data_IF_275065318976
#
_entry.id   IF_275065318976
#
_cell.length_a   1.000
_cell.length_b   1.000
_cell.length_c   1.000
_cell.angle_alpha   90.00
_cell.angle_beta   90.00
_cell.angle_gamma   90.00
#
_symmetry.space_group_name_H-M   'P 1'
#
loop_
_entity.id
_entity.type
_entity.pdbx_description
1 polymer ?
#
# COMPACT_ATOMS: atom_id res chain seq x y z
N UNK A 1 77.42 -46.29 -25.60
CA UNK A 1 76.91 -45.82 -26.47
C UNK A 1 75.72 -44.90 -26.35
N UNK A 2 75.59 -43.40 -25.90
CA UNK A 2 74.56 -43.05 -25.76
C UNK A 2 74.62 -41.61 -26.25
N UNK A 3 72.94 -41.73 -27.04
CA UNK A 3 72.57 -40.90 -28.30
C UNK A 3 72.07 -39.93 -27.35
N UNK A 4 72.49 -38.68 -27.61
CA UNK A 4 71.69 -37.55 -26.69
C UNK A 4 71.20 -36.52 -27.49
N UNK A 5 69.54 -36.25 -26.97
CA UNK A 5 68.73 -35.36 -27.79
C UNK A 5 68.99 -34.43 -28.07
N UNK A 6 69.08 -33.74 -28.74
CA UNK A 6 69.03 -32.18 -28.81
C UNK A 6 67.53 -31.60 -28.84
N UNK A 7 67.03 -30.21 -28.04
CA UNK A 7 65.69 -29.87 -27.94
C UNK A 7 65.49 -28.64 -28.87
N UNK A 8 64.44 -28.92 -30.09
CA UNK A 8 64.83 -27.67 -30.54
C UNK A 8 63.69 -26.57 -29.78
N UNK A 9 64.25 -25.30 -30.03
CA UNK A 9 63.55 -23.87 -29.57
C UNK A 9 62.94 -23.56 -30.51
N UNK A 10 61.53 -23.27 -30.06
CA UNK A 10 60.84 -23.04 -31.19
C UNK A 10 61.11 -21.27 -31.10
N UNK A 11 60.64 -20.60 -32.07
CA UNK A 11 61.09 -18.99 -32.00
C UNK A 11 59.18 -18.45 -31.35
N UNK A 12 59.76 -17.98 -30.54
CA UNK A 12 58.17 -16.96 -29.97
C UNK A 12 57.91 -15.85 -31.30
N UNK A 13 56.23 -15.94 -31.56
CA UNK A 13 55.94 -15.26 -32.42
C UNK A 13 55.68 -13.82 -31.67
N UNK A 14 56.37 -12.84 -31.57
CA UNK A 14 55.47 -11.25 -30.99
C UNK A 14 54.29 -10.90 -32.15
N UNK A 15 53.52 -10.86 -30.99
CA UNK A 15 52.01 -9.97 -31.45
C UNK A 15 52.40 -8.86 -31.44
N UNK A 16 51.50 -8.34 -32.59
CA UNK A 16 51.73 -6.61 -32.67
C UNK A 16 50.69 -5.86 -31.39
N UNK A 17 51.61 -4.68 -30.64
CA UNK A 17 51.30 -4.38 -29.87
C UNK A 17 49.56 -3.60 -30.10
N UNK A 18 48.41 -3.94 -30.07
CA UNK A 18 47.22 -3.45 -30.38
C UNK A 18 47.12 -1.93 -29.33
N UNK A 19 47.10 -0.72 -29.87
CA UNK A 19 47.44 0.06 -29.27
C UNK A 19 45.61 1.15 -28.29
N UNK A 20 45.38 0.73 -27.99
CA UNK A 20 44.41 0.87 -26.86
C UNK A 20 43.95 2.55 -27.58
N UNK A 21 42.75 2.55 -27.99
CA UNK A 21 42.13 4.51 -27.88
C UNK A 21 42.18 5.18 -26.77
N UNK A 22 42.49 6.33 -26.77
CA UNK A 22 42.55 6.66 -25.55
C UNK A 22 41.42 6.66 -24.96
N UNK A 23 40.66 6.54 -23.47
CA UNK A 23 39.80 6.48 -23.17
C UNK A 23 39.38 7.91 -22.68
N UNK A 24 37.82 8.23 -22.97
CA UNK A 24 37.18 9.38 -23.20
C UNK A 24 37.32 10.10 -21.72
N UNK A 25 37.60 11.36 -21.51
CA UNK A 25 38.26 12.16 -20.54
C UNK A 25 37.02 12.32 -19.64
N UNK A 26 37.25 11.83 -18.14
CA UNK A 26 36.05 11.85 -17.64
C UNK A 26 36.06 12.78 -17.09
N UNK A 27 35.24 13.51 -17.77
CA UNK A 27 35.03 15.06 -16.85
C UNK A 27 34.61 14.43 -15.58
N UNK A 28 35.27 14.28 -14.42
CA UNK A 28 34.99 14.16 -13.00
C UNK A 28 35.10 15.50 -12.82
N UNK A 29 33.32 15.40 -11.91
CA UNK A 29 33.31 16.86 -11.43
C UNK A 29 34.56 16.70 -10.13
N UNK A 30 35.29 17.68 -9.67
CA UNK A 30 35.99 18.08 -8.85
C UNK A 30 35.16 17.37 -7.28
N UNK A 31 35.70 16.08 -7.01
CA UNK A 31 34.71 15.88 -5.93
C UNK A 31 35.79 16.29 -4.45
N UNK A 32 36.05 17.61 -4.26
CA UNK A 32 36.29 18.23 -3.23
C UNK A 32 35.46 18.11 -2.06
N UNK A 33 34.65 16.91 -2.29
CA UNK A 33 33.53 17.20 -0.56
C UNK A 33 33.45 15.14 -0.54
N UNK A 34 34.61 14.23 -0.06
CA UNK A 34 34.09 13.26 0.47
C UNK A 34 32.68 12.99 1.04
N UNK A 35 31.51 12.88 0.95
CA UNK A 35 30.23 12.40 1.11
C UNK A 35 31.19 11.14 2.11
N UNK A 36 29.97 10.82 3.29
CA UNK A 36 29.98 9.92 4.09
C UNK A 36 29.91 8.54 2.86
N UNK A 37 30.07 7.02 3.17
CA UNK A 37 29.93 5.82 2.23
C UNK A 37 28.19 5.94 2.21
N UNK A 38 27.51 6.20 3.25
CA UNK A 38 25.96 6.60 3.28
C UNK A 38 25.55 7.80 2.10
N UNK A 39 26.09 8.70 1.90
CA UNK A 39 25.81 9.56 1.00
C UNK A 39 26.35 8.85 -0.28
N UNK A 40 27.31 8.43 -0.66
CA UNK A 40 27.46 7.71 -1.80
C UNK A 40 26.36 6.62 -2.60
N UNK A 41 26.22 5.78 -1.43
CA UNK A 41 25.32 4.54 -1.52
C UNK A 41 23.74 5.64 -1.93
N UNK A 42 23.72 6.70 -1.66
CA UNK A 42 21.81 7.30 -1.37
C UNK A 42 22.00 7.69 -3.16
N UNK A 43 23.39 8.07 -3.27
CA UNK A 43 23.70 9.03 -4.40
C UNK A 43 23.53 7.99 -5.79
N UNK A 44 23.54 6.81 -5.66
CA UNK A 44 23.16 5.97 -6.87
C UNK A 44 21.84 5.40 -6.48
N UNK A 45 20.95 6.02 -6.05
CA UNK A 45 19.42 5.67 -6.02
C UNK A 45 18.50 6.34 -7.27
N UNK A 46 18.33 5.30 -8.41
CA UNK A 46 17.81 5.62 -9.61
C UNK A 46 18.80 6.16 -10.70
N UNK A 47 20.04 6.24 -10.43
CA UNK A 47 21.03 6.32 -11.20
C UNK A 47 21.67 5.42 -12.15
N UNK A 48 21.95 5.78 -13.39
CA UNK A 48 22.42 4.98 -14.35
C UNK A 48 24.27 4.05 -13.74
N UNK A 49 24.87 5.71 -13.64
CA UNK A 49 26.11 4.98 -13.57
C UNK A 49 26.63 4.23 -12.62
N UNK A 50 26.91 3.10 -13.28
CA UNK A 50 27.70 1.84 -12.40
C UNK A 50 26.55 0.82 -12.20
N UNK A 51 25.05 1.01 -12.70
CA UNK A 51 24.08 0.19 -13.09
C UNK A 51 24.61 -0.75 -13.69
N UNK A 52 24.15 -2.37 -13.01
CA UNK A 52 24.27 -3.78 -13.87
C UNK A 52 23.17 -4.60 -13.85
N UNK A 53 22.02 -3.68 -13.45
CA UNK A 53 20.07 -4.09 -13.62
C UNK A 53 19.64 -3.35 -13.49
N UNK A 54 18.55 -3.89 -14.42
CA UNK A 54 17.31 -2.43 -14.66
C UNK A 54 15.95 -3.77 -14.23
N UNK A 55 15.07 -2.82 -13.69
CA UNK A 55 13.62 -3.46 -13.40
C UNK A 55 12.61 -2.73 -14.10
N UNK A 56 11.85 -3.28 -14.63
CA UNK A 56 10.60 -2.87 -15.50
C UNK A 56 9.66 -2.74 -15.05
N UNK A 57 8.95 -1.71 -14.74
CA UNK A 57 7.38 -1.92 -14.18
C UNK A 57 6.37 -1.49 -14.69
N UNK A 58 5.40 -1.50 -15.08
CA UNK A 58 4.74 -0.89 -16.50
C UNK A 58 4.83 -0.13 -17.50
N UNK A 59 6.03 -0.57 -17.59
CA UNK A 59 6.23 0.66 -18.64
C UNK A 59 7.49 1.57 -18.13
N UNK A 60 7.14 1.91 -16.98
CA UNK A 60 8.74 2.50 -16.43
C UNK A 60 9.83 1.65 -16.07
N UNK A 61 11.06 2.06 -16.11
CA UNK A 61 12.14 1.29 -16.07
C UNK A 61 12.82 2.29 -15.21
N UNK A 62 13.74 1.50 -14.29
CA UNK A 62 14.56 1.79 -12.88
C UNK A 62 16.08 0.69 -13.06
N UNK A 63 17.01 1.89 -13.29
CA UNK A 63 18.47 1.47 -13.21
C UNK A 63 18.52 1.09 -11.72
N UNK A 64 19.45 -0.03 -11.58
CA UNK A 64 20.03 -0.52 -10.02
C UNK A 64 20.92 -1.23 -10.24
N UNK A 65 21.77 -1.35 -8.95
CA UNK A 65 22.58 -2.52 -8.77
C UNK A 65 22.33 -3.39 -8.16
N UNK A 66 22.81 -4.49 -8.43
CA UNK A 66 22.62 -5.98 -7.89
C UNK A 66 23.34 -5.77 -7.04
N UNK A 67 24.30 -5.24 -6.42
CA UNK A 67 25.22 -5.62 -5.66
C UNK A 67 24.49 -4.43 -4.16
N UNK A 68 23.90 -3.83 -4.57
CA UNK A 68 23.10 -2.70 -2.85
C UNK A 68 21.46 -3.95 -2.89
N UNK A 69 20.69 -3.73 -3.98
CA UNK A 69 19.22 -4.75 -4.28
C UNK A 69 19.57 -6.34 -3.97
N UNK A 70 20.20 -7.25 -3.98
CA UNK A 70 20.08 -8.19 -3.08
C UNK A 70 21.20 -8.49 -2.50
N UNK A 71 21.69 -7.42 -1.86
CA UNK A 71 22.16 -7.66 0.01
C UNK A 71 20.87 -7.26 0.64
N UNK A 72 20.31 -6.72 0.01
CA UNK A 72 18.56 -5.77 1.39
C UNK A 72 17.81 -6.16 1.12
N UNK A 73 17.21 -7.15 -0.13
CA UNK A 73 16.12 -7.57 -0.51
C UNK A 73 16.14 -9.32 -0.78
N UNK A 74 15.54 -10.31 0.12
CA UNK A 74 15.94 -11.72 -0.39
C UNK A 74 15.22 -12.55 -1.83
N UNK A 75 14.32 -11.66 -2.21
CA UNK A 75 13.67 -11.42 -3.49
C UNK A 75 14.68 -11.07 -4.77
N UNK A 76 15.18 -9.91 -4.87
CA UNK A 76 16.13 -9.46 -5.05
C UNK A 76 17.63 -10.75 -5.55
N UNK A 77 17.76 -11.11 -4.78
CA UNK A 77 18.96 -11.67 -4.92
C UNK A 77 18.57 -13.31 -5.08
N UNK A 78 17.63 -14.05 -4.97
CA UNK A 78 17.04 -15.27 -5.33
C UNK A 78 16.92 -14.36 -6.97
N UNK A 79 15.80 -13.87 -7.57
CA UNK A 79 15.99 -13.53 -9.02
C UNK A 79 17.16 -13.11 -9.80
N UNK A 80 18.20 -12.45 -8.98
CA UNK A 80 19.42 -11.75 -9.78
C UNK A 80 20.51 -13.28 -10.15
N UNK A 81 20.20 -14.39 -8.84
CA UNK A 81 21.07 -15.71 -8.84
C UNK A 81 20.73 -17.10 -9.04
N UNK A 82 21.22 -17.49 -10.65
CA UNK A 82 20.54 -18.64 -10.47
C UNK A 82 21.01 -18.52 -12.49
N UNK A 83 20.55 -20.01 -13.36
CA UNK A 83 20.16 -19.94 -14.21
C UNK A 83 18.76 -19.72 -15.22
N UNK A 84 18.10 -19.20 -14.18
CA UNK A 84 17.32 -18.19 -14.74
C UNK A 84 17.51 -16.82 -15.56
N UNK A 85 16.35 -16.68 -15.98
CA UNK A 85 16.71 -15.60 -17.13
C UNK A 85 17.09 -13.92 -16.71
N UNK A 86 16.14 -13.92 -15.70
CA UNK A 86 16.01 -12.82 -14.87
C UNK A 86 17.80 -12.72 -14.32
N UNK A 87 19.04 -13.28 -14.19
CA UNK A 87 20.17 -13.14 -14.01
C UNK A 87 20.68 -12.55 -15.34
N UNK A 88 20.13 -12.65 -16.60
CA UNK A 88 21.14 -11.86 -17.51
C UNK A 88 19.43 -10.64 -18.53
N UNK A 89 18.73 -10.77 -18.05
CA UNK A 89 17.40 -10.16 -18.47
C UNK A 89 17.18 -9.16 -17.27
N UNK A 90 16.55 -7.77 -17.98
CA UNK A 90 15.73 -7.16 -17.17
C UNK A 90 14.69 -7.99 -15.95
N UNK A 91 14.09 -7.37 -15.17
CA UNK A 91 13.58 -8.02 -14.06
C UNK A 91 11.89 -6.93 -14.36
N UNK A 92 11.11 -7.90 -14.62
CA UNK A 92 9.96 -6.92 -14.87
C UNK A 92 8.59 -7.88 -13.62
N UNK A 93 8.31 -6.33 -13.11
CA UNK A 93 7.68 -6.46 -11.95
C UNK A 93 6.10 -6.02 -12.66
N UNK A 94 5.27 -6.62 -13.64
CA UNK A 94 4.00 -5.98 -14.10
C UNK A 94 2.50 -6.15 -13.40
N UNK A 95 2.85 -6.68 -11.99
CA UNK A 95 1.58 -6.57 -10.79
C UNK A 95 1.58 -5.66 -9.93
N UNK A 96 2.58 -4.92 -9.83
CA UNK A 96 3.13 -3.97 -8.71
C UNK A 96 3.16 -2.73 -9.45
N UNK A 97 2.66 -1.87 -8.31
CA UNK A 97 2.86 -0.40 -8.83
C UNK A 97 3.99 0.37 -9.44
N UNK A 98 4.07 1.01 -10.16
CA UNK A 98 5.63 1.72 -10.32
C UNK A 98 6.09 2.91 -9.25
N UNK A 99 5.30 3.40 -8.70
CA UNK A 99 5.15 4.19 -7.26
C UNK A 99 5.39 3.38 -5.99
N UNK A 100 5.22 2.53 -5.62
CA UNK A 100 5.38 1.68 -4.65
C UNK A 100 6.88 0.90 -5.37
N UNK A 101 7.39 0.43 -6.50
CA UNK A 101 8.61 0.24 -6.74
C UNK A 101 9.52 1.06 -6.72
N UNK A 102 9.26 2.01 -7.33
CA UNK A 102 10.25 3.15 -6.41
C UNK A 102 10.87 3.74 -5.56
N UNK A 103 9.75 3.51 -4.42
CA UNK A 103 10.24 3.56 -2.97
C UNK A 103 10.21 2.48 -2.25
N UNK A 104 10.26 1.21 -2.92
CA UNK A 104 10.71 0.10 -2.41
C UNK A 104 12.61 0.39 -2.84
N UNK A 105 12.65 0.93 -3.60
CA UNK A 105 13.96 1.08 -4.31
C UNK A 105 14.92 2.16 -3.47
N UNK A 106 13.90 3.60 -3.12
CA UNK A 106 14.33 4.48 -2.50
C UNK A 106 14.82 3.47 -1.14
N UNK A 107 14.18 3.44 -0.29
CA UNK A 107 14.37 2.45 0.71
C UNK A 107 15.52 1.14 0.81
N UNK A 108 15.79 0.75 -0.60
CA UNK A 108 17.43 0.19 -0.43
C UNK A 108 18.75 0.70 -0.40
N UNK A 109 18.03 2.26 -1.01
CA UNK A 109 19.59 2.78 -1.00
C UNK A 109 19.77 3.76 -0.04
N UNK A 110 18.54 4.05 0.78
CA UNK A 110 18.45 4.94 1.34
C UNK A 110 18.47 4.69 2.84
N UNK A 111 17.57 3.97 3.11
CA UNK A 111 17.13 3.27 4.27
C UNK A 111 15.36 4.09 5.10
N UNK A 112 15.01 4.99 3.72
CA UNK A 112 13.94 5.39 3.98
C UNK A 112 13.22 5.33 2.65
N UNK A 113 11.97 5.46 2.52
CA UNK A 113 11.43 6.45 1.54
C UNK A 113 10.40 7.64 1.91
N UNK A 114 10.11 8.22 1.07
CA UNK A 114 8.84 9.12 1.21
C UNK A 114 8.10 9.21 0.27
N UNK A 115 7.12 10.09 0.59
CA UNK A 115 5.46 9.72 0.06
C UNK A 115 5.51 10.92 -0.65
N UNK A 116 4.95 11.27 -1.63
CA UNK A 116 4.72 12.21 -2.93
C UNK A 116 3.72 12.96 -1.86
N UNK A 117 3.60 14.32 -1.43
CA UNK A 117 3.11 15.21 -0.35
C UNK A 117 2.44 15.99 -2.46
N UNK A 118 1.11 15.89 -2.43
CA UNK A 118 0.58 17.16 -3.44
C UNK A 118 0.08 18.04 -2.15
N UNK A 119 0.63 19.23 -2.46
CA UNK A 119 0.28 21.01 -2.05
C UNK A 119 -1.31 20.90 -1.49
N UNK A 120 -1.79 21.44 -0.77
CA UNK A 120 -3.20 21.09 -1.31
C UNK A 120 -3.92 22.40 -2.11
N UNK A 121 -2.82 23.26 -2.19
CA UNK A 121 -3.39 23.82 -3.38
C UNK A 121 -4.05 23.28 -4.86
N UNK A 122 -3.29 22.00 -5.28
CA UNK A 122 -4.01 21.94 -6.30
C UNK A 122 -5.53 21.32 -6.48
N UNK A 123 -6.28 21.34 -5.48
CA UNK A 123 -7.44 20.92 -5.65
C UNK A 123 -8.64 21.56 -5.68
N UNK A 124 -8.32 23.12 -6.38
CA UNK A 124 -8.99 24.34 -6.77
C UNK A 124 -8.19 24.90 -7.85
N UNK A 125 -8.36 24.56 -9.03
CA UNK A 125 -7.78 26.05 -10.36
C UNK A 125 -8.40 27.32 -9.22
N UNK A 126 -7.59 28.15 -9.69
CA UNK A 126 -7.87 29.54 -9.58
C UNK A 126 -8.67 30.14 -9.87
N UNK A 127 -9.69 30.31 -9.41
CA UNK A 127 -11.43 30.88 -9.88
C UNK A 127 -10.75 31.83 -10.40
N UNK A 128 -10.70 32.26 -12.08
CA UNK A 128 -11.32 33.38 -12.67
C UNK A 128 -11.98 34.25 -12.27
N UNK A 129 -11.56 35.63 -11.25
CA UNK A 129 -12.47 36.33 -10.88
C UNK A 129 -13.25 37.06 -12.41
N UNK A 130 -12.62 36.96 -13.58
CA UNK A 130 -13.36 37.57 -14.76
C UNK A 130 -14.51 36.96 -15.12
N UNK A 131 -15.41 36.27 -15.24
CA UNK A 131 -16.71 36.37 -15.46
C UNK A 131 -17.70 36.72 -14.28
N UNK A 132 -18.42 37.41 -14.82
CA UNK A 132 -19.59 37.58 -14.05
C UNK A 132 -20.95 36.96 -14.94
N UNK A 133 -21.83 36.62 -14.23
CA UNK A 133 -23.07 35.86 -14.81
C UNK A 133 -23.68 36.77 -15.48
N UNK A 134 -24.58 36.51 -16.69
CA UNK A 134 -25.67 37.22 -17.85
C UNK A 134 -26.16 36.44 -16.99
N UNK A 135 -27.22 37.38 -16.53
CA UNK A 135 -28.76 37.04 -15.68
C UNK A 135 -29.95 36.89 -17.65
N UNK A 136 -30.08 35.89 -17.92
CA UNK A 136 -31.83 35.64 -18.69
C UNK A 136 -32.77 35.56 -18.04
N UNK A 137 -33.45 36.30 -18.04
CA UNK A 137 -34.94 36.07 -17.31
C UNK A 137 -35.64 35.29 -18.48
N UNK A 138 -36.55 34.61 -17.69
CA UNK A 138 -38.09 34.27 -17.82
C UNK A 138 -38.89 33.63 -19.16
N UNK A 139 -39.37 32.55 -19.08
CA UNK A 139 -40.87 32.30 -19.10
C UNK A 139 -41.44 31.06 -18.46
N UNK A 140 -42.44 31.69 -17.83
CA UNK A 140 -43.65 30.83 -17.27
C UNK A 140 -44.22 30.10 -17.73
N UNK A 141 -44.74 28.71 -17.97
CA UNK A 141 -45.66 27.37 -18.53
C UNK A 141 -46.21 26.40 -17.26
N UNK A 142 -47.10 26.88 -16.47
CA UNK A 142 -47.94 25.61 -15.97
C UNK A 142 -48.35 24.74 -17.07
N UNK A 143 -48.53 23.41 -16.14
CA UNK A 143 -49.81 22.65 -16.60
C UNK A 143 -49.51 21.49 -15.91
N UNK A 144 -50.55 21.21 -14.10
CA UNK A 144 -50.85 20.27 -13.85
C UNK A 144 -51.21 18.38 -14.34
N UNK A 145 -50.92 18.24 -13.11
CA UNK A 145 -50.71 16.70 -12.54
C UNK A 145 -52.21 15.85 -13.48
N UNK A 146 -51.80 14.44 -13.17
CA UNK A 146 -52.72 13.36 -13.13
C UNK A 146 -52.29 11.91 -12.24
N UNK A 147 -52.41 11.75 -10.88
CA UNK A 147 -52.11 9.82 -10.43
C UNK A 147 -53.40 9.06 -11.31
N UNK A 148 -51.88 8.17 -11.91
CA UNK A 148 -52.99 6.70 -11.69
C UNK A 148 -52.02 5.24 -11.51
N UNK A 149 -52.33 5.10 -9.81
CA UNK A 149 -52.38 3.83 -9.62
C UNK A 149 -52.17 2.76 -10.50
N UNK A 150 -51.66 1.14 -9.82
CA UNK A 150 -51.81 -0.42 -9.96
C UNK A 150 -51.48 -0.78 -11.23
N UNK A 151 -50.63 -1.79 -11.04
CA UNK A 151 -50.49 -3.46 -9.93
C UNK A 151 -50.07 -4.53 -10.95
N UNK A 152 -49.27 -5.30 -10.20
CA UNK A 152 -49.18 -6.76 -10.19
C UNK A 152 -49.32 -7.87 -11.62
N UNK A 153 -48.18 -8.61 -11.79
CA UNK A 153 -48.13 -9.08 -13.09
C UNK A 153 -46.91 -10.47 -12.46
N UNK A 154 -46.98 -11.29 -11.56
CA UNK A 154 -46.18 -12.20 -11.58
C UNK A 154 -46.25 -13.44 -12.91
N UNK A 155 -44.87 -14.15 -13.38
CA UNK A 155 -45.07 -15.16 -14.53
C UNK A 155 -43.78 -15.45 -14.84
N UNK A 156 -42.47 -16.24 -14.66
CA UNK A 156 -42.69 -17.72 -15.14
C UNK A 156 -42.06 -17.40 -16.64
N UNK A 157 -41.19 -18.05 -17.00
CA UNK A 157 -40.86 -19.44 -17.68
C UNK A 157 -38.91 -19.60 -17.93
N UNK A 158 -38.58 -20.28 -17.14
CA UNK A 158 -37.52 -21.26 -18.21
C UNK A 158 -37.81 -21.99 -19.02
N UNK A 159 -36.66 -22.16 -19.86
CA UNK A 159 -36.46 -23.91 -20.72
C UNK A 159 -36.43 -22.84 -22.10
N UNK A 160 -35.39 -23.24 -23.41
CA UNK A 160 -34.37 -23.58 -23.17
C UNK A 160 -33.46 -23.33 -24.47
N UNK A 161 -32.39 -24.13 -24.11
CA UNK A 161 -31.43 -25.30 -25.12
C UNK A 161 -31.56 -24.73 -26.63
N UNK A 162 -30.66 -24.69 -27.65
CA UNK A 162 -29.14 -24.00 -28.01
C UNK A 162 -29.01 -24.40 -28.89
N UNK A 163 -27.55 -24.09 -29.27
CA UNK A 163 -27.04 -24.14 -30.99
C UNK A 163 -27.38 -22.95 -32.14
N UNK A 164 -26.32 -22.42 -32.58
CA UNK A 164 -25.82 -23.21 -33.49
C UNK A 164 -24.11 -22.47 -33.74
N UNK A 165 -22.70 -22.87 -33.99
CA UNK A 165 -22.26 -22.49 -34.54
C UNK A 165 -21.83 -21.84 -35.54
N UNK A 166 -21.04 -21.03 -36.33
CA UNK A 166 -20.23 -20.87 -37.66
C UNK A 166 -19.27 -19.65 -37.77
N UNK A 167 -17.94 -20.05 -38.41
CA UNK A 167 -16.64 -19.85 -37.91
C UNK A 167 -16.59 -18.67 -39.03
N UNK A 168 -15.39 -17.72 -38.49
CA UNK A 168 -14.25 -17.05 -39.12
C UNK A 168 -14.59 -15.92 -40.52
N UNK A 169 -14.71 -14.48 -40.39
CA UNK A 169 -13.16 -14.46 -41.35
C UNK A 169 -12.98 -12.43 -40.57
N UNK A 170 -11.48 -12.90 -40.62
CA UNK A 170 -10.07 -12.02 -41.11
C UNK A 170 -10.86 -10.21 -41.28
N UNK A 171 -9.46 -9.52 -40.46
CA UNK A 171 -9.04 -8.16 -41.53
C UNK A 171 -9.67 -6.80 -41.32
N UNK A 172 -9.36 -6.20 -40.09
CA UNK A 172 -8.63 -4.68 -40.78
C UNK A 172 -7.98 -4.45 -39.48
N UNK A 173 -7.10 -3.67 -39.51
CA UNK A 173 -5.77 -3.09 -38.93
C UNK A 173 -6.52 -1.81 -38.54
N UNK A 174 -6.61 -0.71 -37.33
CA UNK A 174 -6.42 0.44 -37.11
C UNK A 174 -5.91 0.49 -35.48
N UNK A 175 -4.89 1.11 -35.53
CA UNK A 175 -3.82 1.26 -34.08
C UNK A 175 -5.01 2.41 -33.47
N UNK A 176 -5.60 2.56 -32.07
CA UNK A 176 -5.35 3.61 -31.62
C UNK A 176 -4.15 4.00 -30.58
N UNK A 177 -2.98 4.94 -31.46
CA UNK A 177 -2.45 5.76 -30.43
C UNK A 177 -3.59 6.68 -28.97
N UNK A 178 -3.60 5.57 -27.78
CA UNK A 178 -3.62 6.28 -26.69
C UNK A 178 -3.18 7.07 -26.23
N UNK A 179 -2.51 7.81 -25.56
CA UNK A 179 -1.89 8.30 -24.83
C UNK A 179 -2.69 8.48 -23.96
N UNK A 180 -3.19 7.15 -23.15
CA UNK A 180 -3.91 7.82 -21.81
C UNK A 180 -2.71 7.79 -20.65
N UNK A 181 -2.59 9.28 -20.27
CA UNK A 181 -2.27 9.22 -18.93
C UNK A 181 -2.68 8.17 -17.62
N UNK A 182 -2.00 7.40 -17.73
CA UNK A 182 -2.29 6.16 -16.33
C UNK A 182 -2.11 7.12 -15.29
N UNK A 183 -3.50 7.32 -15.19
CA UNK A 183 -3.73 8.48 -13.63
C UNK A 183 -2.37 7.54 -11.88
N UNK A 184 -2.08 8.23 -12.26
CA UNK A 184 -1.00 7.45 -11.05
C UNK A 184 -1.54 7.02 -9.68
N UNK A 185 -2.54 6.44 -9.20
CA UNK A 185 -4.01 6.58 -8.03
C UNK A 185 -2.90 6.28 -6.86
N UNK A 186 -1.82 5.91 -6.96
CA UNK A 186 -0.86 5.92 -5.39
C UNK A 186 0.03 6.72 -5.36
N UNK A 187 -0.11 8.02 -6.20
CA UNK A 187 0.51 9.20 -5.65
C UNK A 187 -0.67 10.31 -4.89
N UNK A 188 -1.62 10.03 -4.68
CA UNK A 188 -2.68 10.56 -4.09
C UNK A 188 -3.34 10.56 -2.95
N UNK A 189 -2.84 9.35 -2.68
CA UNK A 189 -3.60 8.33 -1.53
C UNK A 189 -3.29 8.92 0.08
N UNK A 190 -3.96 8.87 1.01
CA UNK A 190 -3.53 9.00 2.39
C UNK A 190 -2.30 8.41 2.70
N UNK A 191 -1.71 9.14 3.51
CA UNK A 191 -0.20 8.17 4.09
C UNK A 191 -0.14 6.87 4.64
N UNK A 192 -1.69 6.55 5.78
CA UNK A 192 -1.75 4.96 5.77
C UNK A 192 -2.22 4.50 4.80
N UNK A 193 -3.04 4.62 3.86
CA UNK A 193 -3.15 3.66 2.69
C UNK A 193 -1.82 3.48 1.81
N UNK A 194 -0.64 4.38 1.62
CA UNK A 194 0.11 4.10 1.32
C UNK A 194 1.33 3.44 2.11
N UNK A 195 1.36 3.46 3.60
CA UNK A 195 2.18 2.04 4.12
C UNK A 195 1.72 1.35 4.78
N UNK A 196 0.46 1.21 4.68
CA UNK A 196 -0.11 -0.58 4.25
C UNK A 196 -0.32 -1.02 3.19
N UNK A 197 0.04 -0.47 1.61
CA UNK A 197 0.58 -0.83 0.47
C UNK A 197 1.93 -1.62 0.53
N UNK A 198 2.53 -0.14 0.90
CA UNK A 198 4.51 -0.34 1.50
C UNK A 198 4.99 -1.79 1.94
N UNK A 199 3.83 -1.76 3.07
CA UNK A 199 3.58 -2.84 4.19
C UNK A 199 3.73 -4.31 2.76
N UNK A 200 2.50 -4.39 2.22
CA UNK A 200 2.18 -5.47 1.28
C UNK A 200 3.75 -5.73 0.56
N UNK A 201 4.49 -4.81 -0.59
CA UNK A 201 5.14 -4.90 -1.27
C UNK A 201 6.33 -5.36 -0.08
N UNK A 202 6.85 -4.82 0.83
CA UNK A 202 7.62 -4.73 1.62
C UNK A 202 7.88 -6.46 1.90
N UNK A 203 6.63 -7.41 1.96
CA UNK A 203 6.46 -8.74 1.93
C UNK A 203 6.81 -9.41 1.09
N UNK A 204 6.41 -8.96 -0.10
CA UNK A 204 6.59 -9.37 -1.45
C UNK A 204 8.17 -9.65 -1.63
N UNK A 205 9.15 -8.69 -1.48
CA UNK A 205 10.20 -8.24 -1.79
C UNK A 205 10.95 -9.10 -0.80
N UNK A 206 10.54 -9.65 0.58
CA UNK A 206 11.39 -9.84 1.29
C UNK A 206 12.41 -9.24 2.03
N UNK A 207 12.16 -7.89 2.42
CA UNK A 207 12.53 -6.63 3.00
C UNK A 207 12.11 -6.43 4.25
N UNK A 208 12.30 -7.19 5.57
CA UNK A 208 11.92 -6.86 6.80
C UNK A 208 11.79 -5.61 7.53
N UNK A 209 13.30 -5.58 7.32
CA UNK A 209 13.19 -3.72 7.61
C UNK A 209 12.14 -2.55 7.09
N UNK A 210 11.91 -2.90 6.00
CA UNK A 210 11.05 -1.95 5.27
C UNK A 210 9.71 -2.51 5.57
N UNK A 211 9.63 -3.91 5.92
CA UNK A 211 8.17 -4.14 6.48
C UNK A 211 7.81 -3.47 7.76
N UNK A 212 8.76 -3.83 8.54
CA UNK A 212 8.70 -3.01 9.97
C UNK A 212 8.26 -1.62 10.07
N UNK A 213 9.06 -0.99 9.15
CA UNK A 213 9.05 0.21 9.31
C UNK A 213 7.68 1.18 8.43
N UNK A 214 7.29 0.32 7.29
CA UNK A 214 5.99 0.41 6.84
C UNK A 214 4.31 0.30 7.80
N UNK A 215 4.65 -0.81 8.86
CA UNK A 215 4.17 -0.86 9.74
C UNK A 215 4.07 0.04 10.86
N UNK A 216 5.28 0.96 11.31
CA UNK A 216 5.01 1.94 12.22
C UNK A 216 4.57 3.26 11.94
N UNK A 217 5.23 3.21 10.42
CA UNK A 217 4.43 4.62 9.64
C UNK A 217 3.20 4.19 9.21
N UNK A 218 2.48 3.32 9.37
CA UNK A 218 1.20 3.12 8.89
C UNK A 218 0.40 2.93 10.59
N UNK A 219 1.26 3.35 11.69
CA UNK A 219 0.45 2.93 12.97
C UNK A 219 0.16 4.28 13.36
N UNK A 220 1.13 5.24 12.32
CA UNK A 220 1.09 6.76 13.51
C UNK A 220 0.26 7.23 12.41
N UNK A 221 0.49 7.19 11.27
CA UNK A 221 -1.00 7.87 10.18
C UNK A 221 -2.47 7.27 10.11
N UNK A 222 -2.20 5.88 10.30
CA UNK A 222 -3.70 5.85 10.89
C UNK A 222 -4.26 6.35 12.25
N UNK A 223 -3.67 5.89 12.85
CA UNK A 223 -3.70 6.93 14.41
C UNK A 223 -4.69 8.34 14.46
N UNK A 224 -3.89 9.06 13.81
CA UNK A 224 -4.28 10.52 13.34
C UNK A 224 -5.39 10.70 12.34
N UNK A 225 -6.12 9.42 11.67
CA UNK A 225 -6.87 9.36 10.29
C UNK A 225 -8.18 10.23 10.94
N UNK A 226 -9.20 11.10 11.05
CA UNK A 226 -10.14 11.31 11.19
C UNK A 226 -10.92 11.03 10.00
N UNK A 227 -11.24 11.07 9.04
CA UNK A 227 -11.63 11.36 7.58
C UNK A 227 -12.54 9.85 7.49
N UNK A 228 -14.15 10.00 7.47
CA UNK A 228 -14.37 8.82 7.40
C UNK A 228 -13.83 8.22 5.94
N UNK A 229 -14.09 8.68 4.52
CA UNK A 229 -13.67 8.24 3.56
C UNK A 229 -12.60 6.98 3.59
N UNK A 230 -11.50 7.64 4.15
CA UNK A 230 -10.26 7.39 3.93
C UNK A 230 -9.84 5.72 5.35
N UNK A 231 -10.56 6.30 6.26
CA UNK A 231 -10.70 4.74 7.10
C UNK A 231 -11.32 4.22 6.28
N UNK A 232 -12.62 3.98 5.82
CA UNK A 232 -12.89 3.35 4.95
C UNK A 232 -12.07 2.21 3.82
N UNK A 233 -11.82 3.12 2.96
CA UNK A 233 -10.58 3.26 2.21
C UNK A 233 -9.32 1.44 2.47
N UNK A 234 -8.71 2.68 3.92
CA UNK A 234 -7.85 1.89 4.23
C UNK A 234 -8.42 0.53 5.04
N UNK A 235 -9.53 -0.08 5.42
CA UNK A 235 -10.13 -0.92 5.87
C UNK A 235 -10.41 -1.75 4.51
N UNK A 236 -11.16 -1.57 3.65
CA UNK A 236 -10.97 -2.03 2.50
C UNK A 236 -9.57 -3.06 1.81
N UNK A 237 -8.15 -1.59 1.96
CA UNK A 237 -7.33 -2.53 1.43
C UNK A 237 -6.68 -3.50 2.27
N UNK A 238 -6.82 -3.27 3.36
CA UNK A 238 -5.94 -4.44 4.42
C UNK A 238 -6.70 -6.08 4.59
N UNK A 239 -8.32 -5.65 4.29
CA UNK A 239 -9.38 -6.89 3.97
C UNK A 239 -9.10 -7.42 2.74
N UNK A 240 -8.51 -6.73 1.55
CA UNK A 240 -8.37 -7.25 0.07
C UNK A 240 -7.11 -8.40 0.50
N UNK A 241 -7.21 -9.30 -1.04
CA UNK A 241 -6.27 -10.54 -1.31
C UNK A 241 -5.34 -9.88 -1.95
N UNK A 242 -4.66 -8.38 -1.77
CA UNK A 242 -3.61 -8.33 -2.68
C UNK A 242 -2.16 -8.25 -2.26
N UNK A 243 -2.26 -8.57 -0.83
CA UNK A 243 -1.16 -9.02 -0.20
C UNK A 243 -1.32 -9.37 1.64
N UNK A 244 -0.54 -10.49 2.44
CA UNK A 244 -0.66 -10.47 3.96
C UNK A 244 -0.88 -9.49 4.71
N UNK A 245 -1.67 -8.55 5.26
CA UNK A 245 -2.13 -7.79 5.73
C UNK A 245 -2.72 -8.61 7.45
N UNK A 246 -2.32 -9.74 7.56
CA UNK A 246 -3.01 -10.17 9.05
C UNK A 246 -2.08 -9.06 9.79
N UNK A 247 -1.12 -8.79 9.86
CA UNK A 247 -0.67 -8.34 11.05
C UNK A 247 -0.49 -6.54 11.37
N UNK A 248 -1.41 -5.92 9.80
CA UNK A 248 -1.97 -4.63 10.32
C UNK A 248 -3.38 -4.60 10.33
N UNK A 249 -4.26 -5.57 10.05
CA UNK A 249 -5.65 -5.70 10.09
C UNK A 249 -5.76 -5.47 11.59
N UNK A 250 -4.89 -6.87 12.73
CA UNK A 250 -4.94 -6.57 13.67
C UNK A 250 -4.48 -5.08 14.54
N UNK A 251 -3.64 -4.67 14.03
CA UNK A 251 -3.25 -3.12 14.47
C UNK A 251 -4.40 -2.17 14.34
N UNK A 252 -4.77 -2.69 13.22
CA UNK A 252 -6.12 -1.11 12.60
C UNK A 252 -7.69 -1.53 13.72
N UNK A 253 -7.69 -3.12 13.71
CA UNK A 253 -8.47 -3.23 14.84
C UNK A 253 -8.40 -2.65 16.40
N UNK A 254 -7.15 -2.87 16.55
CA UNK A 254 -7.16 -2.03 18.00
C UNK A 254 -7.16 -0.81 18.16
N UNK A 255 -6.51 0.21 17.19
CA UNK A 255 -6.26 1.60 16.43
C UNK A 255 -8.77 1.57 16.43
N UNK A 256 -9.29 0.72 16.07
CA UNK A 256 -10.55 1.39 15.58
C UNK A 256 -10.99 1.08 16.82
N UNK A 257 -10.98 -0.09 17.83
CA UNK A 257 -11.93 -0.28 19.27
C UNK A 257 -11.26 0.63 20.06
N UNK A 258 -9.70 1.32 19.90
CA UNK A 258 -9.76 2.32 20.83
C UNK A 258 -10.25 3.74 20.86
N UNK A 259 -10.64 3.98 19.43
CA UNK A 259 -11.13 5.10 18.97
C UNK A 259 -12.63 5.31 18.77
N UNK A 260 -13.48 4.23 19.31
CA UNK A 260 -14.58 3.86 18.45
C UNK A 260 -15.77 4.75 19.09
N UNK A 261 -15.44 5.58 19.66
CA UNK A 261 -16.69 6.67 20.39
C UNK A 261 -16.76 7.41 19.57
N UNK A 262 -15.58 8.08 19.57
CA UNK A 262 -15.18 9.18 18.21
C UNK A 262 -15.29 8.77 16.60
N UNK A 263 -15.31 7.49 16.58
CA UNK A 263 -15.46 7.18 15.05
C UNK A 263 -17.01 7.04 14.54
N UNK A 264 -17.55 6.62 16.09
CA UNK A 264 -19.12 6.32 15.77
C UNK A 264 -19.85 7.69 15.95
N UNK A 265 -19.16 8.82 16.39
CA UNK A 265 -19.80 10.42 16.88
C UNK A 265 -19.87 10.68 15.31
N UNK A 266 -21.27 11.59 14.73
CA UNK A 266 -21.47 12.13 13.45
C UNK A 266 -22.02 11.39 12.40
N UNK A 267 -22.69 12.02 11.70
CA UNK A 267 -23.74 11.66 10.60
C UNK A 267 -23.03 12.04 9.10
N UNK A 268 -22.48 11.10 8.03
CA UNK A 268 -22.46 9.49 8.44
C UNK A 268 -21.42 9.28 9.66
N UNK A 269 -21.60 8.52 10.44
CA UNK A 269 -20.24 7.49 11.03
C UNK A 269 -19.27 7.42 10.34
N UNK A 270 -17.79 7.32 10.73
CA UNK A 270 -16.81 6.37 9.81
C UNK A 270 -16.88 5.17 10.04
N UNK A 271 -17.45 4.58 11.23
CA UNK A 271 -17.82 3.22 11.01
C UNK A 271 -18.89 3.20 10.72
N UNK A 272 -19.58 3.18 9.66
CA UNK A 272 -21.06 3.10 9.16
C UNK A 272 -21.41 1.19 8.96
N UNK A 273 -23.18 1.43 8.76
CA UNK A 273 -23.12 0.11 7.97
C UNK A 273 -23.01 -0.67 7.11
N UNK A 274 -22.45 0.40 5.87
CA UNK A 274 -21.95 0.17 4.67
C UNK A 274 -21.21 -0.41 4.68
N UNK A 275 -19.86 -0.20 5.28
CA UNK A 275 -18.62 -0.67 5.40
C UNK A 275 -18.33 -1.58 5.99
N UNK A 276 -19.24 -2.32 7.33
CA UNK A 276 -19.67 -3.63 8.36
C UNK A 276 -19.73 -4.38 6.98
N UNK A 277 -21.09 -3.96 6.22
CA UNK A 277 -21.34 -4.70 5.15
C UNK A 277 -20.63 -5.46 4.14
N UNK A 278 -19.42 -4.23 3.42
CA UNK A 278 -19.09 -4.64 2.60
C UNK A 278 -17.52 -5.47 2.87
N UNK A 279 -17.28 -5.43 4.37
CA UNK A 279 -15.93 -5.87 4.72
C UNK A 279 -16.54 -6.85 6.34
N UNK A 280 -17.09 -8.31 5.80
CA UNK A 280 -17.83 -9.14 7.18
C UNK A 280 -16.55 -9.15 8.40
N UNK A 281 -15.30 -9.66 7.73
CA UNK A 281 -14.70 -9.90 8.36
C UNK A 281 -13.85 -9.28 9.45
N UNK A 282 -14.15 -7.76 8.83
CA UNK A 282 -13.37 -6.54 9.48
C UNK A 282 -14.81 -6.85 10.51
N UNK A 283 -15.56 -6.78 10.44
CA UNK A 283 -17.35 -6.27 11.22
C UNK A 283 -16.97 -7.29 12.23
N UNK A 284 -16.62 -8.83 12.12
CA UNK A 284 -16.64 -10.01 12.81
C UNK A 284 -15.73 -9.44 13.78
N UNK A 285 -14.38 -9.30 13.32
CA UNK A 285 -12.79 -9.21 14.19
C UNK A 285 -13.64 -7.57 15.14
N UNK A 286 -14.04 -6.98 14.20
CA UNK A 286 -14.27 -5.77 15.16
C UNK A 286 -14.83 -5.87 16.61
N UNK A 287 -16.13 -6.92 16.17
CA UNK A 287 -16.95 -7.09 17.51
C UNK A 287 -16.30 -7.68 18.35
N UNK A 288 -15.60 -9.21 18.02
CA UNK A 288 -14.87 -9.89 19.34
C UNK A 288 -13.90 -8.91 19.47
N UNK A 289 -13.39 -7.83 18.99
CA UNK A 289 -12.56 -7.20 19.86
C UNK A 289 -12.58 -6.39 20.73
N UNK A 290 -14.49 -5.83 20.43
CA UNK A 290 -14.89 -4.97 21.23
C UNK A 290 -15.51 -5.63 22.31
N UNK A 291 -16.53 -6.40 22.35
CA UNK A 291 -16.62 -7.69 23.41
C UNK A 291 -15.39 -7.90 24.37
N UNK A 292 -14.00 -8.40 23.53
CA UNK A 292 -13.24 -8.99 24.68
C UNK A 292 -12.56 -7.89 25.12
N UNK A 293 -12.56 -6.49 24.83
CA UNK A 293 -12.38 -5.25 25.53
C UNK A 293 -13.52 -4.77 26.75
N UNK A 294 -14.95 -4.78 26.28
CA UNK A 294 -15.49 -4.95 27.51
C UNK A 294 -15.61 -6.05 28.53
N UNK A 295 -15.16 -7.21 28.24
CA UNK A 295 -15.20 -8.35 29.20
C UNK A 295 -14.25 -8.38 30.19
N UNK A 296 -12.76 -7.50 29.26
CA UNK A 296 -11.21 -7.52 30.36
C UNK A 296 -11.81 -6.39 31.32
N UNK A 297 -12.56 -5.40 31.17
CA UNK A 297 -12.90 -4.25 32.00
C UNK A 297 -13.67 -4.58 32.90
N UNK A 298 -14.55 -5.46 32.85
CA UNK A 298 -15.34 -6.38 33.74
C UNK A 298 -14.20 -6.90 35.15
N UNK A 299 -12.89 -7.01 35.01
CA UNK A 299 -12.17 -7.84 35.69
C UNK A 299 -11.97 -6.90 37.19
N UNK A 300 -11.70 -5.47 36.74
CA UNK A 300 -11.13 -4.56 37.56
C UNK A 300 -11.86 -3.69 38.25
N UNK A 301 -13.22 -4.29 38.30
CA UNK A 301 -13.95 -4.03 39.44
C UNK A 301 -13.66 -4.49 40.67
N UNK A 302 -12.74 -3.70 41.86
CA UNK A 302 -12.54 -4.20 43.60
C UNK A 302 -14.00 -5.38 43.67
N UNK A 303 -13.83 -5.74 44.30
CA UNK A 303 -14.85 -6.59 45.16
C UNK A 303 -15.72 -5.40 46.56
N UNK A 304 -16.58 -4.82 46.49
CA UNK A 304 -17.69 -4.30 46.90
C UNK A 304 -17.53 -4.51 48.23
N UNK A 305 -16.88 -3.35 49.26
CA UNK A 305 -16.74 -3.37 50.44
C UNK A 305 -18.30 -3.66 50.90
N UNK A 306 -19.02 -5.08 51.37
CA UNK A 306 -20.14 -4.79 52.24
C UNK A 306 -19.80 -4.12 53.19
N UNK A 307 -20.92 -3.06 53.59
CA UNK A 307 -20.62 -2.35 54.85
C UNK A 307 -21.08 -3.11 55.93
N UNK A 308 -20.08 -3.74 56.65
CA UNK A 308 -20.13 -4.23 58.02
C UNK A 308 -20.54 -3.18 59.02
N UNK A 309 -21.41 -2.57 59.49
CA UNK A 309 -21.59 -2.26 60.52
C UNK A 309 -23.42 -1.43 60.77
N UNK A 310 -24.08 -2.69 60.95
CA UNK A 310 -24.96 -2.27 62.05
C UNK A 310 -25.01 -2.54 63.09
N UNK A 311 -24.66 -1.98 64.21
CA UNK A 311 -24.78 -2.46 65.69
C UNK A 311 -26.28 -3.02 65.98
N UNK A 312 -26.36 -4.14 66.65
CA UNK A 312 -27.51 -4.48 67.28
C UNK A 312 -28.09 -3.72 68.15
N UNK A 313 -28.86 -3.26 68.20
CA UNK A 313 -29.67 -2.37 69.36
C UNK A 313 -30.17 -3.25 69.85
N UNK A 314 -30.16 -3.62 71.22
CA UNK A 314 -30.25 -4.62 72.56
C UNK A 314 -31.67 -3.99 72.42
N UNK A 315 -33.37 -4.43 72.44
CA UNK A 315 -34.24 -4.32 72.66
C UNK A 315 -34.09 -4.29 74.51
N UNK A 316 -34.27 -3.54 75.06
CA UNK A 316 -34.27 -4.18 76.87
C UNK A 316 -35.89 -3.64 76.59
N UNK A 317 -36.55 -5.04 77.51
CA UNK A 317 -37.35 -5.40 78.11
C UNK A 317 -37.68 -4.15 79.25
N UNK A 318 -38.43 -3.52 80.09
CA UNK A 318 -38.74 -2.86 81.18
C UNK A 318 -39.37 -3.58 82.37
N UNK A 319 -38.44 -4.01 82.77
CA UNK A 319 -38.50 -4.95 84.18
C UNK A 319 -39.78 -3.95 85.14
N UNK A 320 -41.59 -4.19 84.90
CA UNK A 320 -42.38 -3.65 86.14
C UNK A 320 -41.93 -4.32 87.41
N UNK A 321 -41.77 -4.19 88.11
CA UNK A 321 -41.89 -4.66 89.70
C UNK A 321 -42.44 -3.87 90.69
N UNK A 322 -43.63 -4.19 91.28
CA UNK A 322 -44.51 -3.77 92.41
C UNK A 322 -45.70 -3.35 92.31
N UNK A 323 -46.91 -3.73 93.03
CA UNK A 323 -46.94 -3.95 94.43
C UNK A 323 -48.02 -5.18 94.26
#
# INVERSE_FOLDING_TARGET
>A
MGKKIKARRTPRLSMPKVEQPPLPASDMPDRDGQGTIVDLVSSLYLNSEYSDLVIVCQGKTFPAHRALVCCRSEYFRKACFGDFKEAKDPIHLDNTDPVLVEKVLEFLYKDSYTIGYISPQARYPPVDSSRRPEIETEHAGEHAATEVVSESGEGTNEDTKSLDNIAQDSVNEESPSGQGSVMDAAADCHPSYFHARMFGEADYFMINALKAKAKSEFRASFKDCSERDLIAEVIKELYSPRANYQELRKLAVDVVVNNLPSLREGFPPAIDFELLKTVPDFAIELCLATVDRYASKGLETKPSQIPTGAPHERFGFPGGGFV
#
